data_IF_079192704142
#
_entry.id   IF_079192704142
#
_cell.length_a   1.000
_cell.length_b   1.000
_cell.length_c   1.000
_cell.angle_alpha   90.00
_cell.angle_beta   90.00
_cell.angle_gamma   90.00
#
_symmetry.space_group_name_H-M   'P 1'
#
loop_
_entity.id
_entity.type
_entity.pdbx_description
1 polymer ?
#
# COMPACT_ATOMS: atom_id res chain seq x y z
N UNK A 1 -18.70 15.65 -9.11
CA UNK A 1 -17.90 14.63 -8.62
C UNK A 1 -16.31 15.61 -8.02
N UNK A 2 -16.42 15.44 -7.26
CA UNK A 2 -15.48 16.80 -6.81
C UNK A 2 -14.08 16.10 -7.08
N UNK A 3 -13.22 16.54 -7.59
CA UNK A 3 -12.22 16.26 -8.58
C UNK A 3 -11.10 15.90 -7.61
N UNK A 4 -11.00 17.33 -6.67
CA UNK A 4 -10.25 17.25 -5.10
C UNK A 4 -10.03 16.08 -4.42
N UNK A 5 -11.41 15.43 -4.08
CA UNK A 5 -11.42 14.68 -3.36
C UNK A 5 -11.35 13.50 -3.52
N UNK A 6 -11.39 12.95 -5.36
CA UNK A 6 -10.57 11.84 -5.98
C UNK A 6 -9.12 11.84 -5.82
N UNK A 7 -8.86 12.74 -5.75
CA UNK A 7 -7.67 13.16 -6.52
C UNK A 7 -6.69 12.97 -4.87
N UNK A 8 -6.98 13.49 -3.46
CA UNK A 8 -6.79 12.61 -2.14
C UNK A 8 -7.35 11.38 -2.26
N UNK A 9 -8.25 10.58 -1.72
CA UNK A 9 -8.42 9.42 -2.31
C UNK A 9 -6.97 8.27 -2.76
N UNK A 10 -6.95 8.60 -4.38
CA UNK A 10 -5.63 8.29 -5.13
C UNK A 10 -4.26 8.16 -4.10
N UNK A 11 -4.11 9.46 -3.74
CA UNK A 11 -2.76 9.98 -3.07
C UNK A 11 -2.48 9.09 -1.64
N UNK A 12 -3.73 8.87 -0.64
CA UNK A 12 -3.88 8.37 0.49
C UNK A 12 -3.69 7.18 0.19
N UNK A 13 -4.41 5.98 -0.72
CA UNK A 13 -4.28 4.86 -1.24
C UNK A 13 -3.32 4.43 -1.58
N UNK A 14 -2.50 5.65 -2.38
CA UNK A 14 -0.89 4.88 -3.00
C UNK A 14 -0.01 5.38 -1.96
N UNK A 15 -0.09 6.21 -0.56
CA UNK A 15 0.79 6.35 0.13
C UNK A 15 0.52 4.96 1.29
N UNK A 16 -0.74 4.34 1.60
CA UNK A 16 -1.17 3.54 1.90
C UNK A 16 -0.44 1.89 1.46
N UNK A 17 -0.75 2.19 -0.22
CA UNK A 17 0.06 0.79 -1.08
C UNK A 17 1.34 1.03 -0.88
N UNK A 18 2.16 1.38 -0.69
CA UNK A 18 3.49 2.16 -0.64
C UNK A 18 4.04 1.50 0.96
N UNK A 19 3.59 2.35 1.96
CA UNK A 19 4.11 2.42 3.26
C UNK A 19 3.27 1.47 4.00
N UNK A 20 2.18 0.73 3.69
CA UNK A 20 1.79 -0.09 5.09
C UNK A 20 2.12 -1.53 3.66
N UNK A 21 1.15 -1.86 2.53
CA UNK A 21 1.27 -2.93 1.75
C UNK A 21 2.16 -3.67 1.32
N UNK A 22 3.08 -3.12 1.25
CA UNK A 22 4.31 -3.62 0.73
C UNK A 22 5.45 -3.87 1.90
N UNK A 23 5.66 -3.02 2.53
CA UNK A 23 7.05 -3.67 3.93
C UNK A 23 5.93 -4.76 4.42
N UNK A 24 4.42 -4.75 4.74
CA UNK A 24 3.99 -5.85 5.36
C UNK A 24 3.87 -7.30 4.36
N UNK A 25 3.80 -7.08 3.17
CA UNK A 25 3.74 -8.51 2.25
C UNK A 25 5.40 -8.61 1.91
N UNK A 26 6.17 -7.61 1.78
CA UNK A 26 7.64 -8.35 1.58
C UNK A 26 8.16 -9.20 3.16
N UNK A 27 7.64 -8.69 4.27
CA UNK A 27 8.14 -9.24 5.62
C UNK A 27 7.12 -10.74 5.77
N UNK A 28 6.20 -11.05 5.42
CA UNK A 28 5.19 -11.89 5.53
C UNK A 28 5.81 -12.99 4.43
N UNK A 29 6.17 -12.61 3.42
CA UNK A 29 6.45 -13.80 2.33
C UNK A 29 8.29 -14.09 2.64
N UNK A 30 9.17 -13.27 3.34
CA UNK A 30 10.30 -13.36 3.80
C UNK A 30 10.54 -14.08 4.83
N UNK A 31 9.80 -13.51 5.66
CA UNK A 31 9.48 -14.33 7.13
C UNK A 31 9.30 -15.82 7.40
N UNK A 32 8.46 -16.28 6.29
CA UNK A 32 8.19 -17.46 6.29
C UNK A 32 9.46 -18.42 5.19
N UNK A 33 10.00 -17.71 4.75
CA UNK A 33 11.17 -18.63 3.74
C UNK A 33 12.16 -18.62 4.87
N UNK A 34 12.87 -17.76 6.17
CA UNK A 34 13.24 -17.62 6.42
C UNK A 34 13.73 -18.35 7.58
N UNK A 35 14.70 -19.32 8.09
CA UNK A 35 14.93 -19.83 9.77
C UNK A 35 15.16 -19.16 10.93
N UNK A 36 14.39 -18.41 10.92
CA UNK A 36 13.94 -17.43 12.18
C UNK A 36 15.28 -16.76 12.73
N UNK A 37 16.35 -16.50 11.47
CA UNK A 37 17.56 -16.24 12.28
C UNK A 37 17.42 -14.27 12.75
N UNK A 38 16.51 -13.73 12.82
CA UNK A 38 16.11 -12.38 13.22
C UNK A 38 14.63 -12.23 13.37
N UNK A 39 14.01 -11.66 14.17
CA UNK A 39 12.58 -11.36 14.68
C UNK A 39 11.75 -10.63 13.80
N UNK A 40 10.43 -11.07 13.41
CA UNK A 40 9.57 -10.58 12.73
C UNK A 40 9.48 -8.69 12.66
N UNK A 41 9.77 -8.52 13.76
CA UNK A 41 9.87 -7.05 13.78
C UNK A 41 11.08 -6.57 12.72
N UNK A 42 12.18 -6.85 13.52
CA UNK A 42 13.40 -6.75 12.69
C UNK A 42 13.24 -6.52 11.08
N UNK A 43 12.62 -7.77 10.64
CA UNK A 43 12.58 -7.77 9.09
C UNK A 43 11.68 -6.99 8.55
N UNK A 44 10.41 -6.01 9.42
CA UNK A 44 9.39 -5.72 9.11
C UNK A 44 9.92 -4.09 8.94
N UNK A 45 11.07 -3.77 10.07
CA UNK A 45 11.80 -2.35 9.78
C UNK A 45 13.00 -2.20 8.53
N UNK A 46 13.72 -3.47 8.66
CA UNK A 46 14.60 -3.34 7.40
C UNK A 46 13.99 -3.21 6.19
N UNK A 47 12.75 -4.11 5.40
CA UNK A 47 11.96 -3.83 4.64
C UNK A 47 11.29 -2.52 4.31
N UNK A 48 10.86 -2.01 5.65
CA UNK A 48 10.88 -0.39 5.53
C UNK A 48 11.44 -0.07 5.04
N UNK A 49 12.97 0.39 5.71
CA UNK A 49 14.10 1.05 4.91
C UNK A 49 14.75 0.78 3.57
N UNK A 50 14.32 -0.51 3.01
CA UNK A 50 14.60 -1.08 1.77
C UNK A 50 13.96 -0.35 0.90
N UNK A 51 12.37 -0.07 1.23
CA UNK A 51 11.46 1.13 0.30
C UNK A 51 11.93 2.27 -0.02
N UNK A 52 12.61 2.88 0.98
CA UNK A 52 12.89 4.22 1.15
C UNK A 52 14.38 4.24 0.23
N UNK A 53 15.11 3.44 0.10
CA UNK A 53 16.43 3.15 -1.23
C UNK A 53 15.52 2.60 -2.11
N UNK A 54 15.70 4.42 -2.69
CA UNK A 54 14.75 4.41 -4.17
C UNK A 54 16.01 4.11 -5.01
N UNK A 55 16.10 2.65 -5.47
CA UNK A 55 16.58 1.97 -6.81
C UNK A 55 15.68 1.83 -7.67
N UNK A 56 16.25 1.53 -8.95
CA UNK A 56 14.91 1.12 -10.18
C UNK A 56 14.07 0.23 -9.87
N UNK A 57 14.64 -0.66 -9.42
CA UNK A 57 13.83 -2.24 -9.21
C UNK A 57 12.74 -1.60 -7.82
N UNK A 58 13.06 -0.91 -6.89
CA UNK A 58 12.59 -0.46 -5.65
C UNK A 58 11.26 0.74 -6.12
N UNK A 59 12.08 1.66 -6.86
CA UNK A 59 10.70 2.61 -7.72
C UNK A 59 10.10 1.44 -8.65
N UNK A 60 9.83 0.47 -9.12
CA UNK A 60 9.25 -0.21 -10.21
C UNK A 60 8.01 -0.71 -8.91
N UNK A 61 8.53 -1.75 -8.09
CA UNK A 61 7.54 -2.15 -6.75
C UNK A 61 6.85 -1.21 -5.75
N UNK A 62 7.37 -0.24 -5.96
CA UNK A 62 6.80 1.14 -5.23
C UNK A 62 5.69 1.75 -5.84
N UNK A 63 6.29 1.52 -7.16
CA UNK A 63 4.71 2.16 -7.93
C UNK A 63 3.72 0.94 -7.77
N UNK A 64 3.84 -0.27 -8.61
CA UNK A 64 2.53 -1.08 -8.28
C UNK A 64 2.06 -1.66 -6.60
N UNK A 65 2.42 -1.15 -6.14
CA UNK A 65 1.76 -1.41 -4.52
C UNK A 65 1.07 -0.08 -4.57
N UNK A 66 2.05 1.09 -4.48
CA UNK A 66 0.89 2.30 -4.68
C UNK A 66 -0.30 2.39 -5.91
N UNK A 67 0.00 2.08 -6.73
CA UNK A 67 -1.49 1.47 -7.98
C UNK A 67 -2.31 0.62 -7.44
N UNK A 68 -2.06 -0.52 -6.67
CA UNK A 68 -3.03 -1.33 -6.14
C UNK A 68 -3.63 -0.87 -4.99
N UNK A 69 -3.00 0.03 -4.20
CA UNK A 69 -3.66 0.70 -2.80
C UNK A 69 -4.63 2.07 -3.65
N UNK A 70 -4.06 2.84 -3.90
CA UNK A 70 -5.12 3.73 -4.68
C UNK A 70 -5.75 2.92 -5.74
N UNK A 71 -6.12 2.07 -6.16
CA UNK A 71 -7.35 1.07 -7.17
C UNK A 71 -8.65 0.85 -5.75
N UNK A 72 -8.21 0.08 -4.57
CA UNK A 72 -8.37 -0.25 -3.65
C UNK A 72 -9.21 1.33 -3.10
N UNK A 73 -8.53 2.02 -2.71
CA UNK A 73 -8.78 3.41 -2.13
C UNK A 73 -9.89 4.16 -3.40
N UNK A 74 -9.77 3.58 -4.13
CA UNK A 74 -10.85 4.36 -5.38
C UNK A 74 -12.01 2.97 -5.48
N UNK A 75 -12.08 2.34 -5.43
CA UNK A 75 -13.53 0.98 -5.20
C UNK A 75 -13.96 1.32 -3.92
N UNK A 76 -13.24 1.39 -2.87
CA UNK A 76 -13.95 2.00 -1.77
C UNK A 76 -14.74 2.92 -1.58
N UNK A 77 -14.38 4.10 -2.13
CA UNK A 77 -14.55 5.41 -2.15
C UNK A 77 -15.82 5.72 -3.15
N UNK A 78 -15.86 4.88 -4.11
CA UNK A 78 -17.26 4.63 -5.20
C UNK A 78 -17.95 4.04 -4.53
N UNK A 79 -17.99 2.90 -3.96
CA UNK A 79 -18.78 1.96 -3.36
C UNK A 79 -19.13 2.67 -2.22
N UNK A 80 -18.82 3.59 -1.34
CA UNK A 80 -19.16 4.13 -0.41
C UNK A 80 -20.65 5.45 -1.03
N UNK A 81 -20.00 5.74 -1.83
CA UNK A 81 -20.83 6.97 -2.41
C UNK A 81 -22.08 5.87 -2.79
N UNK A 82 -21.93 4.88 -3.32
CA UNK A 82 -23.13 4.39 -4.26
C UNK A 82 -24.50 4.10 -3.12
N UNK A 83 -23.89 3.52 -2.06
CA UNK A 83 -24.52 3.15 -0.78
C UNK A 83 -25.28 4.15 0.26
N UNK A 84 -24.28 5.89 -0.40
CA UNK A 84 -24.75 6.97 0.42
C UNK A 84 -26.39 7.17 -0.52
N UNK A 85 -26.07 7.26 -1.64
CA UNK A 85 -27.03 7.43 -2.76
C UNK A 85 -28.30 6.47 -2.65
N UNK A 86 -28.03 5.58 -2.17
CA UNK A 86 -29.37 4.54 -2.57
C UNK A 86 -30.14 4.77 -0.91
N UNK A 87 -29.24 5.29 0.05
CA UNK A 87 -29.95 5.32 1.71
C UNK A 87 -31.01 6.48 1.42
N UNK A 88 -30.82 7.32 0.06
CA UNK A 88 -31.35 8.82 0.39
C UNK A 88 -32.82 9.06 -0.45
#
# INVERSE_FOLDING_TARGET
MNKKSILITILIGFAIGVFILQPFGITIFTFSSQNYEINWWQYLINNFIEILNINGNQIFENTLFGLLGASVALIYYFGKREKDIDNK
#
